data_IF_219228034671
#
_entry.id   IF_219228034671
#
_cell.length_a   1.000
_cell.length_b   1.000
_cell.length_c   1.000
_cell.angle_alpha   90.00
_cell.angle_beta   90.00
_cell.angle_gamma   90.00
#
_symmetry.space_group_name_H-M   'P 1'
#
loop_
_entity.id
_entity.type
_entity.pdbx_description
1 polymer ?
#
# COMPACT_ATOMS: atom_id res chain seq x y z
N UNK A 1 -19.31 -6.53 -29.81
CA UNK A 1 -18.34 -6.76 -29.32
C UNK A 1 -16.59 -5.79 -29.36
N UNK A 2 -16.66 -4.73 -28.63
CA UNK A 2 -15.35 -3.75 -28.63
C UNK A 2 -14.05 -4.50 -27.98
N UNK A 3 -13.47 -5.50 -28.42
CA UNK A 3 -11.95 -6.07 -28.16
C UNK A 3 -10.91 -5.06 -27.98
N UNK A 4 -11.02 -4.13 -26.55
CA UNK A 4 -9.87 -3.20 -26.20
C UNK A 4 -8.74 -4.08 -25.07
N UNK A 5 -7.59 -3.80 -25.55
CA UNK A 5 -6.88 -4.06 -24.64
C UNK A 5 -7.25 -3.69 -23.25
N UNK A 6 -7.16 -4.43 -21.91
CA UNK A 6 -7.36 -4.22 -20.87
C UNK A 6 -6.29 -3.36 -20.38
N UNK A 7 -5.74 -2.42 -19.91
CA UNK A 7 -4.47 -2.36 -19.20
C UNK A 7 -4.14 -3.10 -17.67
N UNK A 8 -3.91 -3.54 -17.81
CA UNK A 8 -2.99 -4.66 -16.74
C UNK A 8 -1.60 -4.20 -15.96
N UNK A 9 -1.54 -2.92 -16.13
CA UNK A 9 -0.26 -2.31 -15.43
C UNK A 9 -0.13 -1.22 -14.52
N UNK A 10 0.49 -1.08 -13.57
CA UNK A 10 0.62 0.59 -12.95
C UNK A 10 2.24 0.83 -12.83
N UNK A 11 2.73 1.82 -13.14
CA UNK A 11 3.84 2.34 -12.94
C UNK A 11 3.89 3.15 -11.42
N UNK A 12 4.77 2.84 -10.54
CA UNK A 12 5.35 3.28 -9.49
C UNK A 12 6.80 4.12 -9.85
N UNK A 13 7.00 5.07 -9.03
CA UNK A 13 8.39 5.68 -8.79
C UNK A 13 8.74 5.80 -7.49
N UNK A 14 10.00 5.45 -7.56
CA UNK A 14 10.83 5.58 -6.31
C UNK A 14 11.74 6.84 -6.30
N UNK A 15 11.64 7.30 -5.86
CA UNK A 15 12.12 8.74 -4.89
C UNK A 15 13.58 8.85 -3.89
N UNK A 16 14.97 8.87 -4.26
CA UNK A 16 15.44 8.85 -3.32
C UNK A 16 15.99 10.73 -3.16
N UNK A 17 15.81 10.69 -1.87
CA UNK A 17 16.05 12.53 -1.15
C UNK A 17 17.65 12.56 -1.01
N UNK A 18 18.40 13.57 -1.11
CA UNK A 18 19.30 14.34 -1.26
C UNK A 18 20.50 13.26 -1.84
N UNK A 19 20.37 12.33 -2.85
CA UNK A 19 21.53 11.48 -3.56
C UNK A 19 21.68 10.44 -2.04
N UNK A 20 21.05 10.15 -1.23
CA UNK A 20 20.78 9.13 -0.45
C UNK A 20 20.03 8.38 -0.40
N UNK A 21 20.56 7.20 -0.27
CA UNK A 21 19.37 5.28 -0.13
C UNK A 21 19.14 5.83 0.94
N UNK A 22 17.39 5.95 1.16
CA UNK A 22 16.89 5.61 2.36
C UNK A 22 17.04 3.97 2.89
N UNK A 23 16.14 3.12 3.81
CA UNK A 23 16.19 1.88 4.07
C UNK A 23 15.61 1.70 2.64
N UNK A 24 16.64 0.26 2.43
CA UNK A 24 15.58 -0.79 1.34
C UNK A 24 16.43 -2.18 1.40
N UNK A 25 15.75 -3.00 2.27
CA UNK A 25 16.08 -4.13 2.64
C UNK A 25 15.71 -5.44 1.27
N UNK A 26 16.36 -5.53 0.80
CA UNK A 26 16.90 -6.27 -0.05
C UNK A 26 17.60 -7.92 -0.47
N UNK A 27 18.37 -8.13 1.22
CA UNK A 27 18.69 -9.09 1.80
C UNK A 27 19.87 -9.33 0.91
N UNK A 28 20.74 -7.99 0.56
CA UNK A 28 21.63 -8.24 -0.73
C UNK A 28 21.71 -8.83 -2.40
N UNK A 29 20.16 -8.77 -2.51
CA UNK A 29 19.82 -9.68 -4.02
C UNK A 29 19.15 -8.02 -4.66
N UNK A 30 19.62 -8.34 -5.80
CA UNK A 30 18.36 -7.84 -7.08
C UNK A 30 16.92 -7.89 -7.18
N UNK A 31 16.22 -7.02 -6.54
CA UNK A 31 14.94 -6.90 -6.46
C UNK A 31 14.67 -6.57 -8.67
N UNK A 32 13.46 -7.25 -8.87
CA UNK A 32 12.66 -6.88 -9.80
C UNK A 32 12.35 -5.29 -10.04
N UNK A 33 12.28 -4.94 -11.15
CA UNK A 33 11.59 -4.23 -11.16
C UNK A 33 10.04 -3.86 -11.55
N UNK A 34 9.26 -4.70 -11.21
CA UNK A 34 8.46 -5.41 -11.56
C UNK A 34 7.54 -6.37 -10.65
N UNK A 35 6.42 -6.27 -10.19
CA UNK A 35 5.53 -6.80 -8.82
C UNK A 35 4.58 -7.27 -10.14
N UNK A 36 4.19 -8.74 -9.78
CA UNK A 36 2.95 -9.18 -10.11
C UNK A 36 1.82 -9.22 -9.09
N UNK A 37 0.52 -9.01 -8.93
CA UNK A 37 -0.68 -9.28 -7.66
C UNK A 37 -1.94 -9.54 -8.44
N UNK A 38 -3.08 -10.31 -7.99
CA UNK A 38 -3.91 -10.55 -8.17
C UNK A 38 -4.24 -9.27 -7.82
N UNK A 39 -5.82 -8.68 -8.60
CA UNK A 39 -6.54 -7.68 -8.26
C UNK A 39 -7.05 -7.84 -6.76
N UNK A 40 -7.65 -6.71 -6.65
CA UNK A 40 -8.03 -6.63 -5.07
C UNK A 40 -9.18 -7.77 -4.81
N UNK A 41 -8.17 -8.68 -3.43
CA UNK A 41 -9.81 -9.61 -3.01
C UNK A 41 -10.66 -9.21 -2.68
N UNK A 42 -11.96 -9.93 -2.84
CA UNK A 42 -12.99 -9.63 -2.30
C UNK A 42 -13.01 -9.12 -0.36
N UNK A 43 -12.23 -10.29 -0.01
CA UNK A 43 -11.75 -10.22 1.71
C UNK A 43 -11.56 -8.49 2.24
N UNK A 44 -10.71 -8.40 1.10
CA UNK A 44 -9.86 -6.54 1.92
C UNK A 44 -11.02 -5.72 1.71
N UNK A 45 -12.44 -5.92 0.80
CA UNK A 45 -13.31 -4.97 0.94
C UNK A 45 -14.68 -5.03 1.74
N UNK A 46 -13.92 -5.57 2.79
CA UNK A 46 -15.63 -5.98 3.51
C UNK A 46 -16.24 -5.17 4.12
N UNK A 47 -15.11 -3.61 4.54
CA UNK A 47 -15.84 -2.52 4.96
C UNK A 47 -16.90 -1.27 3.63
N UNK A 48 -16.36 -2.10 2.89
CA UNK A 48 -16.86 -1.05 1.50
C UNK A 48 -16.03 -1.21 0.54
N UNK A 49 -16.24 -0.58 -0.67
CA UNK A 49 -16.08 -0.43 -2.21
C UNK A 49 -15.12 1.02 -2.24
N UNK A 50 -13.84 0.86 -2.52
CA UNK A 50 -13.23 2.16 -3.10
C UNK A 50 -12.93 1.76 -4.46
N UNK A 51 -12.83 2.58 -5.28
CA UNK A 51 -12.70 2.35 -6.90
C UNK A 51 -11.17 2.31 -7.24
N UNK A 52 -10.12 2.71 -6.50
CA UNK A 52 -8.54 2.38 -6.57
C UNK A 52 -8.07 2.12 -5.70
N UNK A 53 -8.89 0.93 -4.54
CA UNK A 53 -8.49 0.32 -4.05
C UNK A 53 -7.24 -0.42 -4.53
N UNK A 54 -5.74 -0.07 -3.72
CA UNK A 54 -4.52 -1.07 -3.80
C UNK A 54 -4.71 -2.25 -3.16
N UNK A 55 -3.87 -3.83 -3.86
CA UNK A 55 -3.99 -5.03 -2.94
C UNK A 55 -2.78 -4.96 -2.24
N UNK A 56 -3.25 -5.52 -0.66
CA UNK A 56 -2.43 -4.88 0.40
C UNK A 56 -1.44 -6.34 -0.13
N UNK A 57 -0.69 -7.20 -0.72
CA UNK A 57 0.30 -7.72 -1.30
C UNK A 57 1.55 -6.69 -2.23
N UNK A 58 0.93 -5.44 -2.44
CA UNK A 58 1.57 -4.47 -3.01
C UNK A 58 2.05 -3.71 -2.23
N UNK A 59 1.24 -3.61 -1.52
CA UNK A 59 1.57 -2.59 -0.09
C UNK A 59 2.81 -3.14 0.67
N UNK A 60 2.84 -4.78 0.70
CA UNK A 60 3.51 -5.40 1.67
C UNK A 60 4.85 -5.32 1.37
N UNK A 61 5.15 -5.28 0.11
CA UNK A 61 6.54 -5.43 -1.04
C UNK A 61 7.12 -4.06 -0.83
N UNK A 62 6.27 -2.62 -0.85
CA UNK A 62 7.16 -1.95 -0.65
C UNK A 62 7.39 -1.47 0.72
N UNK A 63 6.35 -1.51 1.78
CA UNK A 63 6.43 -1.31 3.38
C UNK A 63 7.62 -2.42 3.67
N UNK A 64 8.02 -3.80 3.86
CA UNK A 64 8.68 -4.26 3.88
C UNK A 64 10.30 -3.87 3.42
N UNK A 65 10.59 -3.94 2.06
CA UNK A 65 11.86 -3.02 1.62
C UNK A 65 12.11 -1.63 2.12
N UNK A 66 10.94 -1.16 1.84
CA UNK A 66 11.52 0.47 2.13
C UNK A 66 11.35 1.52 3.41
N UNK A 67 11.34 0.39 4.62
CA UNK A 67 10.81 0.54 5.64
C UNK A 67 11.58 -0.09 7.23
N UNK A 68 11.94 -0.29 8.09
CA UNK A 68 12.35 -1.29 8.73
C UNK A 68 10.78 -0.96 9.90
N UNK A 69 10.60 -1.78 10.59
CA UNK A 69 9.92 -1.91 11.66
C UNK A 69 10.38 -0.78 13.34
N UNK A 70 9.13 -0.56 13.60
CA UNK A 70 8.94 0.67 14.46
C UNK A 70 9.37 2.23 13.40
N UNK A 71 9.86 2.31 12.23
CA UNK A 71 9.60 3.14 11.43
C UNK A 71 7.77 3.60 11.43
N UNK A 72 7.91 4.92 10.85
CA UNK A 72 6.75 5.79 10.41
C UNK A 72 6.68 5.82 8.50
N UNK A 73 5.71 5.08 8.00
CA UNK A 73 4.94 5.21 6.73
C UNK A 73 3.86 6.15 6.67
N UNK A 74 4.25 7.33 6.15
CA UNK A 74 3.02 8.45 5.63
C UNK A 74 2.58 7.65 4.16
N UNK A 75 1.35 7.90 4.11
CA UNK A 75 0.43 8.26 3.22
C UNK A 75 -1.04 9.42 3.37
N UNK A 76 -0.61 10.15 2.34
CA UNK A 76 -0.81 11.74 2.39
C UNK A 76 -2.31 11.03 1.59
N UNK A 77 -2.73 10.43 1.01
CA UNK A 77 -3.76 10.12 -0.13
C UNK A 77 -4.19 8.17 0.33
N UNK A 78 -4.45 8.38 1.47
CA UNK A 78 -4.66 6.43 1.86
C UNK A 78 -5.79 6.08 1.54
N UNK A 79 -6.78 6.71 1.26
CA UNK A 79 -8.35 6.38 0.27
C UNK A 79 -8.78 5.22 1.44
N UNK A 80 -8.90 4.29 0.79
CA UNK A 80 -9.46 2.80 1.93
C UNK A 80 -8.46 2.65 2.86
N UNK A 81 -7.18 3.05 3.14
CA UNK A 81 -6.24 2.54 3.98
C UNK A 81 -5.57 1.53 3.70
N UNK A 82 -5.67 1.01 2.54
CA UNK A 82 -4.58 -0.20 2.53
C UNK A 82 -2.73 -0.14 2.97
N UNK A 83 -2.38 0.73 2.74
CA UNK A 83 -0.92 1.58 2.96
C UNK A 83 -1.03 0.91 4.64
N UNK A 84 -2.16 1.55 5.44
CA UNK A 84 -2.31 1.58 6.93
C UNK A 84 -1.92 0.23 7.27
N UNK A 85 -3.60 -0.19 7.08
CA UNK A 85 -3.56 -1.54 7.04
C UNK A 85 -2.07 -2.41 7.25
N UNK A 86 -1.49 -2.64 6.40
CA UNK A 86 -0.04 -3.37 5.77
C UNK A 86 0.83 -2.76 6.95
N UNK A 87 0.86 -1.24 7.51
CA UNK A 87 1.97 -0.42 7.97
C UNK A 87 1.38 -1.06 9.64
N UNK A 88 0.67 -1.13 9.91
CA UNK A 88 0.02 -1.94 11.33
C UNK A 88 0.57 -3.34 11.38
N UNK A 89 0.22 -3.89 10.16
CA UNK A 89 0.28 -5.64 10.69
C UNK A 89 1.66 -5.99 10.52
N UNK A 90 2.90 -4.82 10.14
CA UNK A 90 4.15 -5.19 9.69
C UNK A 90 5.15 -4.42 11.17
N UNK A 91 4.47 -3.57 12.38
CA UNK A 91 4.70 -3.59 13.18
C UNK A 91 5.52 -1.98 12.86
N UNK A 92 4.76 -0.83 11.60
CA UNK A 92 5.42 -0.06 11.03
C UNK A 92 4.31 1.30 12.04
N UNK A 93 3.99 2.57 12.82
CA UNK A 93 3.73 3.23 12.73
C UNK A 93 3.34 4.19 11.23
N UNK A 94 2.12 4.56 11.44
CA UNK A 94 1.56 5.04 10.42
C UNK A 94 1.14 6.46 10.40
N UNK A 95 0.63 7.16 9.47
CA UNK A 95 0.31 8.73 9.59
C UNK A 95 -0.45 8.43 7.97
N UNK A 96 -1.90 8.84 8.05
CA UNK A 96 -2.61 8.57 6.96
C UNK A 96 -3.94 9.89 6.93
N UNK A 97 -4.10 10.52 5.73
CA UNK A 97 -4.59 12.02 5.22
C UNK A 97 -5.12 11.12 4.08
N UNK A 98 -6.94 11.25 4.52
CA UNK A 98 -8.10 11.11 3.53
C UNK A 98 -8.92 12.61 4.02
N UNK A 99 -9.83 13.02 2.18
CA UNK A 99 -10.60 14.20 2.59
C UNK A 99 -11.52 13.57 2.93
N UNK A 100 -12.13 12.62 1.77
CA UNK A 100 -13.65 12.15 2.02
C UNK A 100 -14.00 11.54 3.45
N UNK A 101 -14.50 11.66 3.71
CA UNK A 101 -15.15 11.35 5.10
C UNK A 101 -15.23 9.80 5.23
N UNK A 102 -16.11 9.55 3.95
CA UNK A 102 -16.70 8.46 3.53
C UNK A 102 -15.54 7.31 3.95
N UNK A 103 -14.66 7.54 2.33
CA UNK A 103 -13.29 6.81 2.51
C UNK A 103 -12.19 6.93 3.82
N UNK A 104 -12.38 7.78 4.68
CA UNK A 104 -11.81 8.09 5.89
C UNK A 104 -12.21 7.30 6.73
N UNK A 105 -13.61 7.00 7.23
CA UNK A 105 -14.11 6.11 8.12
C UNK A 105 -13.84 4.74 7.75
N UNK A 106 -13.79 4.12 6.12
CA UNK A 106 -13.73 3.05 5.97
C UNK A 106 -12.48 2.84 5.98
N UNK A 107 -11.12 3.43 6.02
CA UNK A 107 -9.39 3.02 6.03
C UNK A 107 -9.37 2.94 8.17
N UNK A 108 -9.89 3.71 8.40
CA UNK A 108 -10.28 3.69 9.75
C UNK A 108 -10.56 2.47 10.41
N UNK A 109 -11.68 1.75 9.93
CA UNK A 109 -12.13 0.87 10.01
C UNK A 109 -11.27 -0.62 9.97
N UNK A 110 -10.66 -0.51 8.94
CA UNK A 110 -10.03 -1.59 8.00
C UNK A 110 -8.81 -1.53 9.13
N UNK A 111 -8.08 -0.36 9.75
CA UNK A 111 -7.06 -0.24 10.13
C UNK A 111 -7.07 -0.76 11.83
N UNK A 112 -8.18 -0.18 12.47
CA UNK A 112 -8.37 -0.48 13.44
C UNK A 112 -9.04 -2.39 13.58
N UNK A 113 -9.11 -2.47 12.96
CA UNK A 113 -9.62 -4.05 12.52
C UNK A 113 -8.45 -5.45 12.12
N UNK A 114 -7.12 -4.28 12.15
CA UNK A 114 -5.93 -5.45 12.38
C UNK A 114 -6.05 -5.32 13.53
N UNK A 115 -5.36 -7.27 13.50
CA UNK A 115 -4.94 -7.92 14.82
C UNK A 115 -3.71 -8.24 14.95
N UNK A 116 -2.22 -7.85 15.58
CA UNK A 116 -1.22 -8.02 15.37
C UNK A 116 -1.24 -9.20 16.29
#
# INVERSE_FOLDING_TARGET
MNLHFVNSTETWLYFIYKKKTGTFNNKGMLLHDFIETAVTPAGERKYGKHPTQKPEALMEHFISVLSNEGECVLDPFMGSGTTGVVAKRNNRNFIGIELDKHYFAMAEQRIQGVTI
#
